data_IF_556037256046
#
_entry.id   IF_556037256046
#
_cell.length_a   1.000
_cell.length_b   1.000
_cell.length_c   1.000
_cell.angle_alpha   90.00
_cell.angle_beta   90.00
_cell.angle_gamma   90.00
#
_symmetry.space_group_name_H-M   'P 1'
#
loop_
_entity.id
_entity.type
_entity.pdbx_description
1 polymer ?
#
# COMPACT_ATOMS: atom_id res chain seq x y z
N UNK A 1 -14.06 12.97 6.39
CA UNK A 1 -13.20 12.34 7.53
C UNK A 1 -14.36 10.97 7.85
N UNK A 2 -14.18 9.97 7.43
CA UNK A 2 -14.48 8.81 7.40
C UNK A 2 -13.89 7.43 6.35
N UNK A 3 -12.47 7.10 6.72
CA UNK A 3 -12.54 6.01 6.11
C UNK A 3 -12.73 4.60 6.97
N UNK A 4 -13.36 3.46 6.36
CA UNK A 4 -13.05 2.27 7.39
C UNK A 4 -11.39 2.50 7.83
N UNK A 5 -11.36 1.50 8.92
CA UNK A 5 -10.38 1.50 9.88
C UNK A 5 -9.40 0.13 8.77
N UNK A 6 -7.98 0.42 8.62
CA UNK A 6 -6.89 -0.81 7.50
C UNK A 6 -7.28 -2.13 8.61
N UNK A 7 -7.97 -2.94 7.73
CA UNK A 7 -7.57 -4.42 8.03
C UNK A 7 -6.49 -4.99 7.91
N UNK A 8 -5.88 -6.22 8.58
CA UNK A 8 -4.87 -7.11 8.61
C UNK A 8 -4.98 -7.96 8.11
N UNK A 9 -4.50 -8.62 7.30
CA UNK A 9 -4.40 -9.79 6.62
C UNK A 9 -3.16 -11.12 6.90
N UNK A 10 -3.39 -12.30 7.14
CA UNK A 10 -2.32 -13.28 6.87
C UNK A 10 -2.03 -13.31 5.59
N UNK A 11 -0.72 -13.22 4.98
CA UNK A 11 -0.81 -13.95 3.14
C UNK A 11 0.27 -15.15 3.44
N UNK A 12 -0.27 -16.46 2.90
CA UNK A 12 0.60 -17.80 3.44
C UNK A 12 2.15 -17.44 1.97
N UNK A 13 2.23 -16.39 1.43
CA UNK A 13 3.33 -16.08 0.40
C UNK A 13 4.00 -15.12 1.50
N UNK A 14 5.93 -15.53 0.36
CA UNK A 14 6.63 -14.61 0.90
C UNK A 14 6.44 -13.37 0.73
N UNK A 15 7.16 -12.44 1.91
CA UNK A 15 7.30 -11.22 1.49
C UNK A 15 8.59 -10.81 1.72
N UNK A 16 9.06 -9.54 1.04
CA UNK A 16 10.20 -8.79 1.29
C UNK A 16 10.33 -8.46 3.04
N UNK A 17 9.03 -7.92 3.36
CA UNK A 17 9.06 -6.81 4.26
C UNK A 17 9.78 -7.39 5.29
N UNK A 18 9.65 -9.31 5.15
CA UNK A 18 9.82 -10.16 6.50
C UNK A 18 11.49 -9.61 6.48
N UNK A 19 12.01 -9.59 5.79
CA UNK A 19 13.39 -9.55 5.87
C UNK A 19 14.34 -8.29 6.75
N UNK A 20 13.20 -7.42 6.27
CA UNK A 20 13.42 -6.36 6.95
C UNK A 20 13.10 -5.98 8.41
N UNK A 21 12.19 -6.77 8.93
CA UNK A 21 11.33 -7.09 10.16
C UNK A 21 12.30 -7.78 11.39
N UNK A 22 12.88 -9.05 10.41
CA UNK A 22 13.45 -9.97 11.28
C UNK A 22 15.03 -9.87 11.16
N UNK A 23 15.28 -9.00 10.44
CA UNK A 23 17.31 -9.07 10.48
C UNK A 23 17.55 -7.43 10.31
N UNK A 24 16.66 -6.57 10.50
CA UNK A 24 17.00 -5.32 10.73
C UNK A 24 16.10 -4.88 11.58
N UNK A 25 16.19 -3.43 12.19
CA UNK A 25 15.23 -3.05 13.01
C UNK A 25 14.26 -2.14 12.16
N UNK A 26 13.91 -2.26 11.20
CA UNK A 26 13.01 -1.63 10.03
C UNK A 26 11.26 -2.07 9.99
N UNK A 27 10.18 -1.30 10.58
CA UNK A 27 9.21 -1.31 10.46
C UNK A 27 8.46 -1.80 9.08
N UNK A 28 8.03 -2.98 8.78
CA UNK A 28 7.79 -2.96 6.94
C UNK A 28 5.85 -2.70 7.30
N UNK A 29 5.56 -1.91 6.54
CA UNK A 29 3.78 -2.29 5.76
C UNK A 29 3.77 -2.88 4.46
N UNK A 30 2.88 -4.04 4.33
CA UNK A 30 2.64 -4.70 3.24
C UNK A 30 1.43 -4.03 2.92
N UNK A 31 1.07 -3.48 1.90
CA UNK A 31 -0.07 -2.06 1.52
C UNK A 31 -0.44 -2.37 -0.35
N UNK A 32 -1.46 -2.74 -0.54
CA UNK A 32 -1.43 -2.94 -2.37
C UNK A 32 -3.02 -3.09 -2.44
N UNK A 33 -3.21 -3.09 -3.61
CA UNK A 33 -4.37 -3.24 -4.32
C UNK A 33 -5.00 -4.38 -3.83
N UNK A 34 -6.79 -4.54 -3.98
CA UNK A 34 -7.44 -5.79 -3.89
C UNK A 34 -7.26 -6.36 -5.54
N UNK A 35 -6.28 -7.63 -5.38
CA UNK A 35 -6.17 -8.59 -6.28
C UNK A 35 -6.68 -9.86 -6.49
N UNK A 36 -7.26 -10.68 -7.55
CA UNK A 36 -7.40 -12.10 -7.00
C UNK A 36 -6.93 -12.51 -8.31
N UNK A 37 -6.61 -13.77 -7.99
CA UNK A 37 -5.99 -14.68 -8.82
C UNK A 37 -4.68 -14.38 -9.16
N UNK A 38 -3.55 -14.15 -7.94
CA UNK A 38 -2.48 -13.79 -8.20
C UNK A 38 -1.67 -15.10 -8.75
N UNK A 39 -0.68 -14.56 -9.76
CA UNK A 39 0.13 -15.81 -10.49
C UNK A 39 -0.96 -16.89 -10.88
N UNK A 40 -2.38 -16.64 -11.79
CA UNK A 40 -3.18 -17.45 -12.29
C UNK A 40 -3.46 -16.87 -13.90
N UNK A 41 -3.81 -18.08 -14.66
CA UNK A 41 -4.23 -17.25 -15.72
C UNK A 41 -4.80 -16.25 -16.11
N UNK A 42 -5.80 -15.87 -14.74
CA UNK A 42 -7.06 -14.75 -15.05
C UNK A 42 -6.49 -13.86 -14.19
N UNK A 43 -5.19 -13.47 -13.55
CA UNK A 43 -5.23 -12.94 -12.76
C UNK A 43 -5.10 -11.37 -12.94
N UNK A 44 -5.89 -10.68 -11.75
CA UNK A 44 -6.86 -9.50 -12.49
C UNK A 44 -6.45 -8.68 -10.79
N UNK A 45 -6.83 -7.13 -11.45
CA UNK A 45 -6.60 -6.30 -10.50
C UNK A 45 -7.95 -5.13 -10.51
N UNK A 46 -8.41 -4.58 -9.05
CA UNK A 46 -9.46 -3.59 -8.63
C UNK A 46 -8.87 -2.41 -9.43
N UNK A 47 -9.33 -1.62 -10.74
CA UNK A 47 -9.11 -0.41 -10.74
C UNK A 47 -9.29 0.91 -10.07
N UNK A 48 -10.55 0.78 -9.53
CA UNK A 48 -11.00 1.72 -8.17
C UNK A 48 -10.52 1.51 -7.37
N UNK A 49 -9.28 0.33 -6.55
CA UNK A 49 -8.77 -0.19 -5.41
C UNK A 49 -7.17 0.77 -6.01
N UNK A 50 -6.90 0.33 -6.87
CA UNK A 50 -5.34 0.99 -7.20
C UNK A 50 -5.41 2.46 -7.71
N UNK A 51 -6.54 2.79 -7.86
CA UNK A 51 -6.72 4.85 -8.31
C UNK A 51 -6.99 5.25 -6.33
N UNK A 52 -7.48 4.40 -5.33
CA UNK A 52 -7.36 5.27 -4.22
C UNK A 52 -5.93 4.55 -3.36
N UNK A 53 -4.65 3.42 -3.26
CA UNK A 53 -4.40 3.38 -3.25
C UNK A 53 -3.05 4.14 -3.48
N UNK A 54 -2.75 4.78 -4.71
CA UNK A 54 -2.17 5.14 -5.52
C UNK A 54 -2.28 6.92 -4.67
N UNK A 55 -3.55 7.26 -4.48
CA UNK A 55 -3.46 8.47 -3.30
C UNK A 55 -3.50 8.36 -1.72
N UNK A 56 -3.25 7.21 -1.80
CA UNK A 56 -3.00 7.37 -0.34
C UNK A 56 -1.18 7.33 -0.48
N UNK A 57 -0.56 6.26 -0.87
CA UNK A 57 1.12 6.53 -0.99
C UNK A 57 1.04 7.73 -1.49
N UNK A 58 0.76 8.43 -2.41
CA UNK A 58 0.97 9.82 -2.85
C UNK A 58 1.34 11.23 -1.59
N UNK A 59 0.00 11.03 -0.86
CA UNK A 59 -0.56 11.92 0.32
C UNK A 59 0.76 11.00 1.54
N UNK A 60 0.78 10.10 1.43
CA UNK A 60 1.78 9.51 2.75
C UNK A 60 2.91 9.77 2.31
N UNK A 61 3.71 9.87 1.27
CA UNK A 61 4.56 10.56 0.82
C UNK A 61 4.93 11.71 0.76
N UNK A 62 3.65 12.64 0.32
CA UNK A 62 3.93 14.20 0.29
C UNK A 62 4.12 14.87 1.93
N UNK A 63 3.55 13.88 2.84
CA UNK A 63 3.42 14.03 4.43
C UNK A 63 4.50 13.53 4.96
N UNK A 64 4.85 12.71 4.70
CA UNK A 64 6.83 12.46 4.99
C UNK A 64 7.68 13.07 4.59
N UNK A 65 7.72 13.60 3.46
CA UNK A 65 8.33 14.43 2.98
C UNK A 65 8.71 15.96 3.33
N UNK A 66 6.95 16.55 4.22
CA UNK A 66 6.67 17.82 4.32
C UNK A 66 6.17 18.51 3.62
N UNK A 67 6.07 18.17 2.11
CA UNK A 67 5.55 19.12 1.18
C UNK A 67 4.20 19.98 1.22
N UNK A 68 4.81 21.14 1.19
CA UNK A 68 3.32 22.03 1.24
C UNK A 68 2.37 22.49 -0.35
N UNK A 69 1.42 22.39 -0.30
CA UNK A 69 0.30 22.25 -1.24
C UNK A 69 1.06 23.59 -2.23
N UNK A 70 0.75 22.47 -3.71
CA UNK A 70 1.09 23.75 -4.46
C UNK A 70 0.67 24.63 -4.77
N UNK A 71 1.05 25.71 -5.92
CA UNK A 71 0.02 27.11 -5.60
C UNK A 71 -0.69 26.60 -6.28
N UNK A 72 -2.33 27.36 -6.78
CA UNK A 72 -3.45 27.19 -7.07
C UNK A 72 -2.56 27.44 -8.57
N UNK A 73 -2.54 27.67 -10.03
CA UNK A 73 -2.61 27.58 -10.93
C UNK A 73 -4.12 28.52 -11.49
#
# INVERSE_FOLDING_TARGET
TGGEALGAELSPGYLDGRVFVLYDNCPCLVYGPRAENIHGFDERVSLSSIRRITQSLALFTARWCGLTPAPRG
#
